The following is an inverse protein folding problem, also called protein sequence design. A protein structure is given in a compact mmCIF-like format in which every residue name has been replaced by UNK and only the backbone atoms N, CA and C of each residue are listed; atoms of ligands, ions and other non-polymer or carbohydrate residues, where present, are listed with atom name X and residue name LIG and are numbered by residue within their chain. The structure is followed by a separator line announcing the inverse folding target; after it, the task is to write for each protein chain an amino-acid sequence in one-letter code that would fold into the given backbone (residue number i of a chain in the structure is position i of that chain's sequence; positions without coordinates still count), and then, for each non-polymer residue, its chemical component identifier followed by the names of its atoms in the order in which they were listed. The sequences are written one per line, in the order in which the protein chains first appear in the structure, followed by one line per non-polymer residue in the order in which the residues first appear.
data_IF_014789060728
#
_entry.id   IF_014789060728
#
_cell.length_a   1.000
_cell.length_b   1.000
_cell.length_c   1.000
_cell.angle_alpha   90.00
_cell.angle_beta   90.00
_cell.angle_gamma   90.00
#
_symmetry.space_group_name_H-M   'P 1'
#
loop_
_entity.id
_entity.type
_entity.pdbx_description
1 polymer ?
#
# COMPACT_ATOMS: atom_id res chain seq x y z
N UNK A 1 -51.35 -27.07 -12.11
CA UNK A 1 -49.99 -27.89 -11.93
C UNK A 1 -49.26 -26.10 -12.51
N UNK A 2 -48.21 -25.97 -11.53
CA UNK A 2 -47.54 -25.04 -12.26
C UNK A 2 -45.86 -25.40 -12.39
N UNK A 3 -44.85 -25.37 -13.05
CA UNK A 3 -43.69 -26.11 -13.23
C UNK A 3 -42.58 -24.92 -12.76
N UNK A 4 -42.04 -25.83 -11.96
CA UNK A 4 -40.57 -24.81 -11.60
C UNK A 4 -39.42 -25.20 -12.56
N UNK A 5 -38.95 -23.94 -13.10
CA UNK A 5 -37.83 -23.70 -14.16
C UNK A 5 -36.45 -23.79 -12.61
N UNK A 6 -36.25 -25.09 -12.69
CA UNK A 6 -34.88 -25.23 -12.02
C UNK A 6 -33.68 -24.34 -12.27
N UNK A 7 -33.65 -23.28 -11.83
CA UNK A 7 -31.97 -22.86 -12.22
C UNK A 7 -30.93 -23.84 -11.52
N UNK A 8 -30.23 -23.73 -12.93
CA UNK A 8 -29.20 -24.75 -12.36
C UNK A 8 -27.80 -23.83 -11.85
N UNK A 9 -27.64 -23.18 -10.76
CA UNK A 9 -26.45 -23.04 -10.21
C UNK A 9 -25.13 -23.56 -10.30
N UNK A 10 -24.37 -23.16 -11.29
CA UNK A 10 -23.08 -24.08 -11.72
C UNK A 10 -22.34 -23.91 -9.87
N UNK A 11 -21.85 -24.89 -9.65
CA UNK A 11 -20.99 -25.04 -8.24
C UNK A 11 -20.07 -24.03 -8.60
N UNK A 12 -19.78 -23.41 -7.28
CA UNK A 12 -19.11 -22.18 -7.02
C UNK A 12 -17.43 -23.19 -7.00
N UNK A 13 -16.79 -22.56 -8.11
CA UNK A 13 -14.62 -23.40 -8.23
C UNK A 13 -14.47 -22.83 -6.88
N UNK A 14 -14.16 -24.07 -6.14
CA UNK A 14 -13.37 -24.39 -5.04
C UNK A 14 -12.33 -23.10 -4.74
N UNK A 15 -12.54 -21.94 -3.68
CA UNK A 15 -11.30 -21.65 -3.82
C UNK A 15 -10.28 -21.65 -3.52
N UNK A 16 -9.06 -21.47 -4.25
CA UNK A 16 -7.58 -21.82 -3.76
C UNK A 16 -7.38 -21.48 -2.29
N UNK A 17 -7.17 -22.04 -1.43
CA UNK A 17 -6.32 -21.64 0.04
C UNK A 17 -5.27 -20.81 -0.55
N UNK A 18 -5.07 -19.37 0.28
CA UNK A 18 -4.07 -18.39 0.02
C UNK A 18 -3.75 -17.24 -0.73
N UNK A 19 -4.74 -16.95 -1.72
CA UNK A 19 -4.40 -16.27 -2.69
C UNK A 19 -6.19 -15.13 -2.51
N UNK A 20 -5.57 -13.94 -1.79
CA UNK A 20 -5.91 -12.66 -1.96
C UNK A 20 -6.35 -12.38 -3.38
N UNK A 21 -7.45 -12.29 -3.96
CA UNK A 21 -7.85 -11.87 -5.19
C UNK A 21 -6.75 -10.40 -5.36
N UNK A 22 -6.12 -9.87 -6.58
CA UNK A 22 -5.55 -8.42 -6.32
C UNK A 22 -7.03 -7.46 -6.99
N UNK A 23 -7.38 -6.43 -5.99
CA UNK A 23 -7.62 -5.71 -6.46
C UNK A 23 -7.81 -4.83 -7.59
N UNK A 24 -8.89 -4.72 -8.31
CA UNK A 24 -9.07 -3.64 -9.29
C UNK A 24 -8.16 -2.37 -8.80
N UNK A 25 -7.29 -1.29 -9.60
CA UNK A 25 -7.27 -0.39 -9.81
C UNK A 25 -7.75 0.84 -8.85
N UNK A 26 -8.47 1.13 -9.08
CA UNK A 26 -9.76 2.30 -8.83
C UNK A 26 -10.14 2.00 -7.43
N UNK A 27 -10.77 0.06 -7.18
CA UNK A 27 -10.94 -0.10 -5.95
C UNK A 27 -9.81 0.02 -4.80
N UNK A 28 -8.99 -0.40 -5.29
CA UNK A 28 -7.33 0.15 -4.54
C UNK A 28 -7.05 1.35 -4.08
N UNK A 29 -7.22 2.30 -4.95
CA UNK A 29 -7.34 3.46 -4.45
C UNK A 29 -8.16 3.77 -3.51
N UNK A 30 -9.49 3.68 -3.84
CA UNK A 30 -10.18 4.22 -2.64
C UNK A 30 -10.72 3.21 -1.15
N UNK A 31 -9.88 2.19 -1.41
CA UNK A 31 -9.47 1.36 -0.05
C UNK A 31 -8.30 1.69 0.51
N UNK A 32 -7.18 2.64 -0.07
CA UNK A 32 -6.11 3.36 0.50
C UNK A 32 -6.57 4.37 1.34
N UNK A 33 -6.99 5.27 0.26
CA UNK A 33 -7.63 6.75 0.94
C UNK A 33 -8.40 6.05 2.38
N UNK A 34 -9.86 5.41 2.06
CA UNK A 34 -10.12 5.12 3.13
C UNK A 34 -9.32 4.48 5.17
N UNK A 35 -8.52 3.70 4.23
CA UNK A 35 -7.74 3.42 5.51
C UNK A 35 -6.50 4.54 6.08
N UNK A 36 -6.34 5.62 4.99
CA UNK A 36 -5.25 6.57 5.79
C UNK A 36 -6.50 7.28 6.87
N UNK A 37 -7.49 7.90 6.10
CA UNK A 37 -9.04 8.41 7.35
C UNK A 37 -9.09 8.22 8.45
N UNK A 38 -9.30 6.40 8.78
CA UNK A 38 -9.11 5.89 9.70
C UNK A 38 -8.16 5.24 10.58
N UNK A 39 -7.06 5.10 9.92
CA UNK A 39 -5.77 4.57 10.66
C UNK A 39 -4.39 5.79 11.22
N UNK A 40 -4.31 6.95 10.40
CA UNK A 40 -3.53 7.83 10.21
C UNK A 40 -3.93 9.10 10.72
N UNK A 41 -2.94 9.36 11.78
CA UNK A 41 -2.69 10.60 11.85
C UNK A 41 -3.34 11.99 11.05
N UNK A 42 -4.01 12.73 11.06
CA UNK A 42 -3.84 13.88 10.31
C UNK A 42 -2.66 14.85 9.09
N UNK A 43 -1.35 15.09 9.90
CA UNK A 43 -0.32 15.53 9.00
C UNK A 43 0.29 14.10 7.91
N UNK A 44 0.76 12.91 8.96
CA UNK A 44 0.53 11.69 7.49
C UNK A 44 -0.06 11.37 7.34
N UNK A 45 -1.32 11.35 7.26
CA UNK A 45 -2.96 11.36 5.79
C UNK A 45 -2.48 12.28 4.72
N UNK A 46 -2.15 13.60 5.33
CA UNK A 46 -2.24 14.55 3.92
C UNK A 46 -1.17 14.16 3.30
N UNK A 47 0.15 14.11 3.71
CA UNK A 47 1.42 13.64 2.76
C UNK A 47 0.96 12.11 2.23
N UNK A 48 0.91 11.48 3.22
CA UNK A 48 0.23 9.73 2.41
C UNK A 48 -0.66 10.02 1.07
N UNK A 49 -1.65 11.20 1.36
CA UNK A 49 -2.93 10.72 0.53
C UNK A 49 -2.49 11.82 -1.03
N UNK A 50 -1.14 12.29 -0.97
CA UNK A 50 -0.95 13.30 -1.82
C UNK A 50 -0.15 12.51 -2.73
N UNK A 51 1.16 11.78 -1.71
CA UNK A 51 1.74 10.65 -2.86
C UNK A 51 1.15 9.25 -3.19
N UNK A 52 -0.34 8.79 -2.72
CA UNK A 52 -1.09 8.11 -3.68
C UNK A 52 -1.35 8.04 -4.50
N UNK A 53 -2.51 9.58 -5.03
CA UNK A 53 -3.12 10.37 -5.83
C UNK A 53 -1.98 10.18 -6.95
N UNK A 54 -1.00 10.85 -6.68
CA UNK A 54 0.28 11.09 -7.85
C UNK A 54 0.99 9.58 -8.54
N UNK A 55 1.09 8.48 -7.66
CA UNK A 55 1.93 7.56 -7.74
C UNK A 55 0.35 6.87 -8.57
N UNK A 56 -0.76 6.82 -8.05
CA UNK A 56 -1.73 6.26 -9.36
C UNK A 56 -2.17 6.80 -10.63
N UNK A 57 -1.80 7.81 -10.92
CA UNK A 57 -1.73 9.21 -11.70
C UNK A 57 -0.37 8.58 -12.86
N UNK A 58 0.52 8.82 -12.34
CA UNK A 58 1.57 8.13 -12.94
C UNK A 58 1.47 7.05 -13.84
N UNK A 59 1.04 5.99 -12.88
CA UNK A 59 0.92 4.50 -13.20
C UNK A 59 -0.15 3.89 -14.07
N UNK A 60 -1.14 4.88 -14.41
CA UNK A 60 -2.32 5.10 -15.48
C UNK A 60 -2.11 4.79 -16.79
N UNK A 61 -0.77 4.60 -17.26
CA UNK A 61 -0.50 4.46 -18.85
C UNK A 61 0.23 3.29 -18.64
N UNK A 62 0.66 2.87 -17.90
CA UNK A 62 1.37 1.63 -17.42
C UNK A 62 0.82 0.62 -18.60
N UNK A 63 1.21 -0.21 -19.78
CA UNK A 63 0.74 -1.38 -20.89
C UNK A 63 1.20 -2.56 -20.27
N UNK A 64 2.31 -2.47 -19.55
CA UNK A 64 3.24 -3.67 -19.81
C UNK A 64 2.44 -4.51 -18.20
N UNK A 65 1.49 -5.92 -18.13
CA UNK A 65 0.97 -6.32 -17.42
C UNK A 65 1.99 -6.60 -15.95
N UNK A 66 2.96 -7.15 -16.62
CA UNK A 66 3.83 -7.69 -15.14
C UNK A 66 4.13 -6.59 -14.51
N UNK A 67 4.42 -4.84 -15.01
CA UNK A 67 4.15 -3.89 -13.94
C UNK A 67 3.01 -3.59 -13.27
N UNK A 68 2.09 -3.90 -13.75
CA UNK A 68 0.94 -3.40 -13.37
C UNK A 68 0.40 -4.25 -12.17
N UNK A 69 0.51 -6.13 -12.48
CA UNK A 69 0.20 -6.91 -11.29
C UNK A 69 1.57 -6.44 -10.01
N UNK A 70 2.99 -6.56 -10.62
CA UNK A 70 3.65 -5.71 -9.87
C UNK A 70 3.25 -4.83 -8.35
N UNK A 71 2.88 -3.60 -9.28
CA UNK A 71 2.33 -2.32 -8.96
C UNK A 71 1.45 -2.95 -7.55
N UNK A 72 -0.10 -3.46 -8.65
CA UNK A 72 -1.38 -3.81 -7.21
C UNK A 72 -0.27 -4.82 -6.34
N UNK A 73 0.09 -5.51 -6.24
CA UNK A 73 0.54 -6.60 -5.61
C UNK A 73 1.32 -5.44 -4.16
N UNK A 74 2.13 -4.89 -4.74
CA UNK A 74 2.79 -3.81 -3.36
C UNK A 74 1.72 -2.59 -2.51
N UNK A 75 0.88 -1.85 -3.34
CA UNK A 75 -0.19 -1.15 -2.97
C UNK A 75 -1.51 -1.90 -1.92
N UNK A 76 -1.03 -3.18 -2.29
CA UNK A 76 -2.38 -4.07 -1.85
C UNK A 76 -1.86 -4.78 -0.57
N UNK A 77 -0.23 -5.18 -0.18
CA UNK A 77 0.30 -4.92 1.08
C UNK A 77 0.74 -3.88 1.75
N UNK A 78 0.43 -2.84 0.96
CA UNK A 78 1.08 -1.52 1.70
C UNK A 78 -0.69 -1.30 2.43
N UNK A 79 -1.47 -1.58 1.60
CA UNK A 79 -2.88 -1.37 2.14
C UNK A 79 -3.12 -2.08 3.55
N UNK A 80 -2.99 -3.76 3.30
CA UNK A 80 -2.76 -4.51 5.03
C UNK A 80 -1.77 -4.11 5.87
N UNK A 81 -0.78 -3.24 5.71
CA UNK A 81 -0.13 -2.95 6.71
C UNK A 81 -0.45 -1.55 7.08
N UNK A 82 -1.18 -0.91 6.95
CA UNK A 82 -1.94 0.44 7.12
C UNK A 82 -3.49 -0.11 7.86
N UNK A 83 -3.83 -0.53 7.24
CA UNK A 83 -5.45 -1.48 8.10
C UNK A 83 -5.16 -2.11 9.37
N UNK A 84 -3.83 -3.14 9.00
CA UNK A 84 -3.36 -3.86 10.37
C UNK A 84 -2.49 -3.02 11.48
N UNK A 85 -2.66 -1.72 11.33
CA UNK A 85 -2.03 -0.61 12.08
C UNK A 85 0.01 -1.07 12.39
N UNK A 86 0.20 -1.68 11.86
CA UNK A 86 1.50 -2.46 11.78
C UNK A 86 2.60 -1.08 11.12
N UNK A 87 1.74 -0.09 10.53
CA UNK A 87 2.83 1.07 9.88
C UNK A 87 3.33 1.75 10.32
N UNK A 88 3.69 1.75 12.06
CA UNK A 88 4.51 2.25 12.60
C UNK A 88 5.59 1.84 13.22
N UNK A 89 5.57 0.40 12.98
CA UNK A 89 6.71 -0.43 13.50
C UNK A 89 7.33 -0.73 12.19
N UNK A 90 7.27 -0.10 11.41
CA UNK A 90 8.06 -0.30 9.84
C UNK A 90 9.79 -0.29 10.49
N UNK A 91 10.25 -1.23 9.79
CA UNK A 91 11.73 -1.49 9.89
C UNK A 91 12.06 -2.26 8.86
N UNK A 92 13.23 -1.24 7.53
CA UNK A 92 13.92 -1.25 6.94
C UNK A 92 14.89 -2.72 6.89
N UNK A 93 14.89 -3.72 6.24
CA UNK A 93 15.32 -5.03 6.18
C UNK A 93 17.00 -4.46 5.55
N UNK A 94 17.34 -5.32 5.68
CA UNK A 94 19.09 -5.31 5.10
C UNK A 94 18.93 -5.48 3.66
N UNK A 95 18.31 -6.41 2.87
CA UNK A 95 17.85 -6.68 1.31
C UNK A 95 17.18 -5.66 0.90
N UNK A 96 15.96 -5.13 1.64
CA UNK A 96 15.63 -3.61 1.33
C UNK A 96 16.70 -2.47 0.73
N UNK A 97 17.87 -2.17 2.09
CA UNK A 97 19.14 -1.27 1.83
C UNK A 97 19.85 -1.59 0.58
N UNK A 98 20.03 -3.41 0.23
CA UNK A 98 20.83 -3.98 -0.63
C UNK A 98 20.43 -3.42 -1.94
N UNK A 99 19.07 -2.88 -2.32
CA UNK A 99 18.39 -2.54 -3.34
C UNK A 99 18.62 -1.05 -3.48
N UNK A 100 19.13 -0.31 -2.94
CA UNK A 100 18.97 1.06 -2.81
C UNK A 100 20.20 1.11 -3.73
N UNK A 101 20.19 2.76 -4.21
CA UNK A 101 20.82 3.45 -4.91
C UNK A 101 22.09 3.49 -3.84
N UNK A 102 23.41 4.11 -3.94
CA UNK A 102 23.63 4.73 -2.93
C UNK A 102 23.40 5.72 -3.07
N UNK A 103 23.12 7.01 -3.56
CA UNK A 103 22.82 8.02 -3.46
C UNK A 103 21.49 8.02 -2.61
N UNK A 104 20.19 7.56 -3.24
CA UNK A 104 19.37 6.72 -2.57
C UNK A 104 19.73 6.52 -0.64
N UNK A 105 20.35 5.88 -0.65
CA UNK A 105 21.05 5.36 0.82
C UNK A 105 21.30 6.50 1.38
N UNK A 106 22.35 7.75 1.08
CA UNK A 106 22.64 9.11 1.49
C UNK A 106 22.14 9.82 1.85
N UNK A 107 20.86 10.01 0.71
CA UNK A 107 19.74 10.72 1.10
C UNK A 107 18.57 10.27 2.74
N UNK A 108 18.47 8.70 2.37
CA UNK A 108 17.94 8.51 3.83
C UNK A 108 18.83 8.48 5.41
N UNK A 109 19.89 8.45 5.13
CA UNK A 109 21.14 8.78 5.73
C UNK A 109 20.94 10.13 6.49
N UNK A 110 20.46 11.17 5.98
CA UNK A 110 20.43 12.62 5.70
C UNK A 110 19.68 12.76 6.54
N UNK A 111 18.31 11.64 6.02
CA UNK A 111 17.26 12.06 6.26
C UNK A 111 16.96 11.83 7.94
N UNK A 112 17.57 10.76 8.51
CA UNK A 112 17.47 10.29 9.77
C UNK A 112 18.57 10.95 10.61
N UNK A 113 19.54 11.66 10.32
CA UNK A 113 20.06 12.81 11.05
C UNK A 113 19.32 14.29 11.38
N UNK A 114 18.71 14.33 10.41
CA UNK A 114 17.61 15.54 10.63
C UNK A 114 16.39 15.01 11.45
N UNK A 115 16.07 14.48 11.22
CA UNK A 115 14.91 13.72 12.28
C UNK A 115 15.53 13.55 13.72
N UNK A 116 16.52 13.19 14.52
CA UNK A 116 17.11 13.45 15.68
C UNK A 116 17.38 14.51 15.84
N UNK A 117 18.37 15.61 15.12
CA UNK A 117 17.92 16.55 15.36
C UNK A 117 16.88 17.46 16.09
N UNK A 118 15.77 17.53 15.42
CA UNK A 118 14.49 17.72 15.45
C UNK A 118 14.16 17.08 17.24
N UNK A 119 14.32 15.42 17.23
CA UNK A 119 13.97 14.97 18.83
C UNK A 119 14.73 15.67 19.46
N UNK A 120 15.97 16.13 19.70
CA UNK A 120 16.85 16.77 20.28
C UNK A 120 16.83 18.29 20.96
N UNK A 121 16.02 18.55 19.91
CA UNK A 121 15.47 19.95 20.28
C UNK A 121 14.53 20.30 21.10
N UNK A 122 13.30 19.67 20.82
CA UNK A 122 12.25 19.22 21.55
C UNK A 122 12.30 19.39 23.09
N UNK A 123 13.47 18.21 23.70
CA UNK A 123 13.70 17.77 25.17
C UNK A 123 14.42 18.45 25.64
N UNK A 124 15.26 19.98 24.82
CA UNK A 124 16.06 21.18 25.91
C UNK A 124 15.24 22.35 25.72
N UNK A 125 13.95 22.09 25.24
CA UNK A 125 12.86 23.08 25.74
C UNK A 125 12.07 22.72 26.88
#
# INVERSE_FOLDING_TARGET
MRPTLALRVRPRRPERPNQTPLLPPLKLYRAILRAHVHKLPQELRYLGDEYVKKEFKDHKKIDNPLHIVGFLTEWQDYLKQVDGGKWLDGKLSKTELDKMTPEQVGQLYELMKATKKIGEDEVSE
#
